data_IF_922185617675
#
_entry.id   IF_922185617675
#
_cell.length_a   1.000
_cell.length_b   1.000
_cell.length_c   1.000
_cell.angle_alpha   90.00
_cell.angle_beta   90.00
_cell.angle_gamma   90.00
#
_symmetry.space_group_name_H-M   'P 1'
#
loop_
_entity.id
_entity.type
_entity.pdbx_description
1 polymer ?
#
# COMPACT_ATOMS: atom_id res chain seq x y z
N UNK A 1 17.98 -24.57 14.75
CA UNK A 1 16.94 -25.42 15.05
C UNK A 1 16.21 -24.17 15.54
N UNK A 2 16.50 -23.64 17.06
CA UNK A 2 15.44 -21.73 16.90
C UNK A 2 15.11 -21.04 16.39
N UNK A 3 16.15 -21.02 14.64
CA UNK A 3 15.94 -19.96 14.02
C UNK A 3 15.04 -20.18 13.04
N UNK A 4 15.16 -21.71 12.36
CA UNK A 4 14.19 -22.32 11.71
C UNK A 4 12.62 -22.02 12.24
N UNK A 5 12.40 -22.65 13.38
CA UNK A 5 11.36 -21.97 14.36
C UNK A 5 10.56 -20.81 14.08
N UNK A 6 11.85 -19.89 14.50
CA UNK A 6 11.22 -18.58 14.51
C UNK A 6 11.12 -18.10 13.02
N UNK A 7 11.45 -18.09 12.07
CA UNK A 7 11.08 -17.79 10.74
C UNK A 7 9.55 -18.74 10.28
N UNK A 8 9.57 -19.25 10.68
CA UNK A 8 8.28 -20.39 10.28
C UNK A 8 6.99 -19.68 11.00
N UNK A 9 7.48 -19.22 12.07
CA UNK A 9 6.11 -19.03 13.39
C UNK A 9 5.59 -17.29 12.30
N UNK A 10 6.66 -16.28 12.16
CA UNK A 10 7.05 -15.39 11.36
C UNK A 10 5.83 -15.31 9.87
N UNK A 11 6.57 -16.49 9.25
CA UNK A 11 5.15 -16.55 8.12
C UNK A 11 4.20 -17.36 7.96
N UNK A 12 3.82 -17.78 9.67
CA UNK A 12 2.44 -18.18 9.40
C UNK A 12 1.46 -16.98 9.75
N UNK A 13 2.26 -16.74 10.92
CA UNK A 13 1.41 -15.02 11.22
C UNK A 13 0.99 -13.88 10.34
N UNK A 14 2.36 -13.78 9.40
CA UNK A 14 2.25 -13.27 7.96
C UNK A 14 0.66 -13.68 7.11
N UNK A 15 0.93 -14.78 6.92
CA UNK A 15 -0.30 -15.44 6.10
C UNK A 15 -1.48 -15.36 6.48
N UNK A 16 -1.84 -15.50 8.13
CA UNK A 16 -3.07 -15.21 9.13
C UNK A 16 -3.41 -13.93 8.94
N UNK A 17 -2.56 -13.00 8.70
CA UNK A 17 -2.75 -11.46 8.48
C UNK A 17 -3.22 -11.39 7.79
N UNK A 18 -2.96 -12.09 6.45
CA UNK A 18 -3.17 -11.81 5.06
C UNK A 18 -4.64 -12.12 4.54
N UNK A 19 -5.04 -13.20 5.57
CA UNK A 19 -6.89 -13.64 5.59
C UNK A 19 -7.23 -12.83 6.35
N UNK A 20 -7.03 -12.80 7.28
CA UNK A 20 -8.03 -11.67 8.24
C UNK A 20 -8.11 -10.48 7.41
N UNK A 21 -7.08 -9.53 7.04
CA UNK A 21 -7.14 -8.38 6.02
C UNK A 21 -8.41 -8.69 5.18
N UNK A 22 -8.12 -10.00 4.35
CA UNK A 22 -9.08 -10.68 3.53
C UNK A 22 -10.86 -10.18 3.72
N UNK A 23 -10.83 -10.10 5.06
CA UNK A 23 -12.04 -10.37 5.80
C UNK A 23 -12.84 -8.79 6.28
N UNK A 24 -11.69 -8.40 6.10
CA UNK A 24 -11.90 -6.53 6.36
C UNK A 24 -12.51 -5.66 5.28
N UNK A 25 -12.13 -6.52 4.02
CA UNK A 25 -11.87 -5.83 2.78
C UNK A 25 -13.30 -5.61 2.72
N UNK A 26 -13.72 -4.08 1.75
CA UNK A 26 -15.08 -3.87 1.75
C UNK A 26 -15.31 -4.48 0.22
N UNK A 27 -16.85 -4.95 -0.07
CA UNK A 27 -17.19 -5.86 -1.21
C UNK A 27 -17.56 -4.81 -2.36
N UNK A 28 -18.04 -3.49 -2.12
CA UNK A 28 -18.72 -2.10 -3.04
C UNK A 28 -17.69 -0.89 -2.90
N UNK A 29 -18.05 -0.26 -3.77
CA UNK A 29 -17.25 1.10 -3.51
C UNK A 29 -18.21 2.49 -2.56
N UNK A 30 -19.46 1.99 -2.12
CA UNK A 30 -19.95 2.55 -1.21
C UNK A 30 -19.61 2.12 0.35
N UNK A 31 -19.24 1.03 0.19
CA UNK A 31 -18.62 0.32 1.73
C UNK A 31 -17.35 0.82 1.55
N UNK A 32 -16.60 1.45 0.18
CA UNK A 32 -15.24 1.69 0.64
C UNK A 32 -15.23 3.45 1.39
N UNK A 33 -14.74 2.96 2.44
CA UNK A 33 -14.49 4.54 3.43
C UNK A 33 -13.44 5.44 2.65
N UNK A 34 -13.65 6.60 2.50
CA UNK A 34 -12.60 7.80 2.09
C UNK A 34 -12.25 7.81 0.99
N UNK A 35 -11.23 8.22 0.29
CA UNK A 35 -10.92 7.87 -1.44
C UNK A 35 -11.67 9.04 -2.31
N UNK A 36 -12.55 9.81 -1.49
CA UNK A 36 -13.88 10.79 -2.13
C UNK A 36 -13.19 10.63 -3.74
N UNK A 37 -12.79 11.48 -3.96
CA UNK A 37 -12.54 11.82 -5.61
C UNK A 37 -12.34 10.47 -6.41
N UNK A 38 -11.31 9.86 -6.17
CA UNK A 38 -11.21 8.53 -6.84
C UNK A 38 -11.95 7.82 -6.90
N UNK A 39 -13.07 7.71 -5.57
CA UNK A 39 -13.94 6.92 -5.85
C UNK A 39 -15.51 7.25 -6.96
N UNK A 40 -15.27 8.66 -6.56
CA UNK A 40 -16.20 9.54 -8.00
C UNK A 40 -16.21 9.31 -8.97
N UNK A 41 -14.78 9.31 -9.71
CA UNK A 41 -14.08 9.13 -10.82
C UNK A 41 -14.15 7.84 -11.07
N UNK A 42 -13.59 7.01 -10.50
CA UNK A 42 -14.01 5.32 -10.83
C UNK A 42 -15.44 4.75 -10.69
N UNK A 43 -16.64 5.66 -10.42
CA UNK A 43 -17.94 5.02 -10.26
C UNK A 43 -18.75 5.40 -11.16
N UNK A 44 -18.17 6.39 -12.02
CA UNK A 44 -18.77 6.95 -13.76
C UNK A 44 -17.98 6.08 -14.83
N UNK A 45 -16.70 5.51 -14.24
CA UNK A 45 -16.35 4.49 -15.46
C UNK A 45 -16.98 3.61 -15.58
N UNK A 46 -16.60 2.86 -14.08
CA UNK A 46 -17.88 1.58 -14.09
C UNK A 46 -18.87 1.31 -14.80
N UNK A 47 -19.52 2.64 -13.94
CA UNK A 47 -20.88 2.61 -14.80
C UNK A 47 -21.10 2.89 -16.24
N UNK A 48 -20.76 3.48 -16.41
CA UNK A 48 -20.39 3.72 -18.27
C UNK A 48 -20.10 2.32 -19.03
N UNK A 49 -18.88 1.67 -18.48
CA UNK A 49 -18.55 0.79 -18.80
C UNK A 49 -19.39 -0.30 -19.03
N UNK A 50 -20.06 -0.96 -17.88
CA UNK A 50 -21.18 -1.94 -17.36
C UNK A 50 -22.60 -1.45 -18.65
N UNK A 51 -23.17 -0.06 -18.49
CA UNK A 51 -23.95 0.78 -19.84
C UNK A 51 -23.51 0.40 -21.30
N UNK A 52 -22.10 0.16 -21.40
CA UNK A 52 -21.66 -0.02 -22.91
C UNK A 52 -21.76 -1.75 -23.17
N UNK A 53 -21.48 -2.70 -22.04
CA UNK A 53 -21.43 -3.74 -22.36
C UNK A 53 -19.93 -3.85 -22.45
N UNK A 54 -18.89 -3.29 -21.97
CA UNK A 54 -17.66 -3.20 -22.36
C UNK A 54 -16.59 -3.19 -21.45
N UNK A 55 -15.13 -3.84 -21.72
CA UNK A 55 -14.22 -3.70 -20.70
C UNK A 55 -13.87 -2.32 -20.20
N UNK A 56 -13.75 -2.22 -18.94
CA UNK A 56 -13.16 -1.23 -18.46
C UNK A 56 -12.13 -0.65 -18.90
N UNK A 57 -11.57 0.64 -18.99
CA UNK A 57 -10.37 0.80 -19.21
C UNK A 57 -9.18 0.66 -18.43
N UNK A 58 -8.38 0.51 -18.44
CA UNK A 58 -6.98 0.19 -17.87
C UNK A 58 -6.54 1.19 -16.48
N UNK A 59 -6.94 1.02 -15.52
CA UNK A 59 -6.51 1.65 -14.31
C UNK A 59 -5.55 1.77 -13.86
N UNK A 60 -4.35 3.03 -13.49
CA UNK A 60 -3.20 3.13 -12.80
C UNK A 60 -3.81 3.64 -11.26
N UNK A 61 -3.42 3.01 -10.33
CA UNK A 61 -3.76 3.22 -8.87
C UNK A 61 -2.43 3.69 -8.28
N UNK A 62 -1.87 4.71 -7.75
CA UNK A 62 -1.00 4.98 -7.48
C UNK A 62 -1.24 5.85 -5.87
N UNK A 63 0.14 5.93 -5.08
CA UNK A 63 0.21 6.86 -3.93
C UNK A 63 0.95 5.86 -2.57
N UNK A 64 1.12 6.41 -1.80
CA UNK A 64 1.72 5.65 -0.31
C UNK A 64 1.42 4.42 -0.22
N UNK A 65 2.26 3.23 0.70
CA UNK A 65 1.67 2.20 0.99
C UNK A 65 0.76 2.16 2.06
N UNK A 66 0.06 1.15 2.22
CA UNK A 66 -0.73 0.76 3.02
C UNK A 66 -2.05 1.60 3.05
N UNK A 67 -2.48 2.22 1.89
CA UNK A 67 -3.53 3.51 1.49
C UNK A 67 -4.91 2.32 1.09
N UNK A 68 -4.69 0.95 0.77
CA UNK A 68 -5.53 0.09 0.28
C UNK A 68 -5.74 0.06 -1.50
N UNK A 69 -4.91 0.36 -2.26
CA UNK A 69 -4.68 0.01 -3.62
C UNK A 69 -5.09 -1.47 -4.21
N UNK A 70 -4.96 -2.37 -3.47
CA UNK A 70 -5.49 -3.86 -3.37
C UNK A 70 -6.48 -3.93 -3.05
N UNK A 71 -7.01 -3.82 -2.25
CA UNK A 71 -8.12 -3.11 -1.61
C UNK A 71 -9.39 -2.50 -2.62
N UNK A 72 -9.14 -1.32 -3.47
CA UNK A 72 -9.77 -0.75 -4.42
C UNK A 72 -9.53 -1.52 -5.47
N UNK A 73 -8.83 -2.17 -5.81
CA UNK A 73 -8.64 -3.32 -7.11
C UNK A 73 -9.50 -4.63 -7.35
N UNK A 74 -9.94 -5.15 -5.67
CA UNK A 74 -10.71 -6.11 -5.92
C UNK A 74 -12.30 -5.37 -5.65
N UNK A 75 -12.67 -4.35 -5.32
CA UNK A 75 -13.88 -3.36 -4.97
C UNK A 75 -14.28 -3.26 -6.49
N UNK A 76 -13.71 -2.65 -7.48
CA UNK A 76 -13.75 -2.74 -9.14
C UNK A 76 -13.99 -3.84 -9.48
N UNK A 77 -12.94 -4.97 -9.27
CA UNK A 77 -13.71 -5.95 -10.08
C UNK A 77 -15.03 -6.70 -9.40
N UNK A 78 -15.29 -6.64 -8.31
CA UNK A 78 -16.20 -6.98 -7.60
C UNK A 78 -17.93 -5.91 -8.35
N UNK A 79 -17.19 -4.48 -8.44
CA UNK A 79 -18.26 -4.12 -9.01
C UNK A 79 -18.92 -4.26 -10.40
N UNK A 80 -17.69 -4.59 -11.61
CA UNK A 80 -17.88 -5.03 -12.59
C UNK A 80 -18.42 -6.51 -13.09
N UNK A 81 -18.11 -7.24 -11.55
CA UNK A 81 -18.70 -8.43 -11.55
C UNK A 81 -17.67 -9.54 -12.21
N UNK A 82 -16.50 -9.16 -12.03
CA UNK A 82 -15.14 -9.61 -12.86
C UNK A 82 -14.69 -10.71 -12.00
N UNK A 83 -13.50 -11.65 -12.52
CA UNK A 83 -12.71 -12.31 -12.22
C UNK A 83 -11.75 -11.89 -11.69
N UNK A 84 -10.95 -11.43 -10.83
CA UNK A 84 -9.46 -11.13 -10.46
C UNK A 84 -8.27 -11.92 -10.84
N UNK A 85 -7.84 -11.96 -11.65
CA UNK A 85 -5.88 -12.11 -11.21
C UNK A 85 -5.47 -11.47 -10.47
N UNK A 86 -4.43 -11.98 -9.80
CA UNK A 86 -3.42 -11.10 -8.88
C UNK A 86 -1.87 -11.42 -8.98
N UNK A 87 -1.31 -10.59 -9.60
CA UNK A 87 0.23 -10.84 -9.50
C UNK A 87 1.04 -9.59 -8.68
N UNK A 88 2.42 -9.52 -8.69
CA UNK A 88 3.22 -8.62 -8.75
C UNK A 88 4.25 -8.25 -9.72
N UNK A 89 5.13 -7.34 -9.73
CA UNK A 89 5.89 -6.45 -10.87
C UNK A 89 7.13 -7.53 -10.69
N UNK A 90 7.29 -7.46 -9.34
CA UNK A 90 8.68 -8.35 -9.18
C UNK A 90 7.97 -9.74 -9.56
N UNK A 91 7.18 -10.06 -9.03
CA UNK A 91 7.01 -11.86 -9.84
C UNK A 91 6.92 -11.80 -11.53
N UNK A 92 6.52 -10.98 -12.14
CA UNK A 92 6.55 -11.02 -13.88
C UNK A 92 8.63 -10.59 -13.48
N UNK A 93 9.10 -11.66 -13.92
CA UNK A 93 10.94 -11.85 -14.17
C UNK A 93 11.01 -11.94 -15.94
N UNK A 94 10.19 -12.58 -16.17
CA UNK A 94 10.36 -12.99 -17.92
C UNK A 94 8.72 -12.99 -18.53
N UNK A 95 9.11 -12.57 -20.41
CA UNK A 95 7.97 -12.44 -20.92
C UNK A 95 6.84 -13.70 -20.82
N UNK A 96 7.32 -14.93 -20.86
CA UNK A 96 6.59 -15.90 -20.71
C UNK A 96 5.84 -15.99 -19.16
N UNK A 97 6.28 -15.31 -18.17
CA UNK A 97 5.31 -15.22 -16.89
C UNK A 97 4.55 -14.42 -17.26
N UNK A 98 4.23 -13.41 -17.60
CA UNK A 98 3.12 -12.28 -18.43
C UNK A 98 2.36 -13.13 -19.65
N UNK A 99 2.49 -13.71 -20.01
CA UNK A 99 1.99 -14.39 -21.31
C UNK A 99 0.83 -15.70 -20.85
N UNK A 100 1.89 -16.38 -20.08
CA UNK A 100 1.19 -17.66 -19.05
C UNK A 100 -0.20 -16.90 -18.41
N UNK A 101 -0.32 -15.82 -17.72
CA UNK A 101 -0.89 -15.29 -16.96
C UNK A 101 -2.58 -14.46 -18.11
N UNK A 102 -2.09 -13.77 -19.61
CA UNK A 102 -2.75 -12.99 -20.38
C UNK A 102 -3.45 -14.00 -20.97
N UNK A 103 -2.78 -15.06 -21.02
CA UNK A 103 -3.45 -16.81 -22.14
C UNK A 103 -4.53 -16.70 -21.11
N UNK A 104 -4.54 -17.35 -19.96
CA UNK A 104 -5.68 -17.92 -19.17
C UNK A 104 -6.76 -16.77 -18.78
N UNK A 105 -6.89 -15.10 -19.38
CA UNK A 105 -7.74 -14.22 -18.81
C UNK A 105 -9.00 -14.23 -19.84
N UNK A 106 -10.23 -14.15 -19.32
CA UNK A 106 -11.36 -14.58 -20.15
C UNK A 106 -12.21 -13.17 -20.41
N UNK A 107 -12.91 -12.96 -21.15
CA UNK A 107 -13.19 -11.37 -21.73
C UNK A 107 -14.01 -10.85 -20.32
N UNK A 108 -13.46 -9.21 -19.95
CA UNK A 108 -14.19 -9.12 -18.96
C UNK A 108 -13.40 -9.24 -17.64
N UNK A 109 -12.36 -10.22 -17.16
CA UNK A 109 -11.36 -10.14 -16.37
C UNK A 109 -10.78 -9.37 -16.00
N UNK A 110 -10.21 -9.12 -14.92
CA UNK A 110 -9.28 -8.08 -14.04
C UNK A 110 -7.99 -8.72 -14.16
N UNK A 111 -7.10 -8.01 -14.55
CA UNK A 111 -5.47 -8.58 -13.96
C UNK A 111 -5.38 -7.31 -13.50
N UNK A 112 -4.75 -7.69 -12.26
CA UNK A 112 -3.59 -6.78 -10.92
C UNK A 112 -2.74 -7.26 -10.93
N UNK A 113 -1.37 -5.89 -11.07
CA UNK A 113 -0.55 -5.80 -11.05
C UNK A 113 -0.09 -4.86 -9.82
N UNK A 114 0.38 -5.49 -8.58
CA UNK A 114 1.35 -4.68 -7.56
C UNK A 114 2.67 -4.03 -7.69
N UNK A 115 3.07 -3.16 -7.37
CA UNK A 115 4.31 -2.87 -7.32
C UNK A 115 4.39 -2.98 -8.97
N UNK A 116 3.78 -2.50 -9.84
CA UNK A 116 4.10 -2.51 -11.18
C UNK A 116 5.48 -2.01 -12.08
N UNK A 117 6.17 -0.85 -11.10
CA UNK A 117 7.30 -0.01 -11.25
C UNK A 117 8.54 -1.14 -11.20
N UNK A 118 8.21 -2.49 -10.03
CA UNK A 118 9.44 -3.40 -10.68
C UNK A 118 8.94 -4.20 -11.45
N UNK A 119 8.73 -4.50 -12.48
CA UNK A 119 8.69 -5.08 -13.52
C UNK A 119 9.77 -4.74 -14.41
N UNK A 120 10.06 -5.81 -15.06
CA UNK A 120 11.76 -5.81 -16.17
C UNK A 120 11.05 -5.22 -17.61
N UNK A 121 11.69 -3.95 -17.84
CA UNK A 121 11.31 -3.22 -19.15
C UNK A 121 10.98 -3.92 -20.21
N UNK A 122 11.64 -5.26 -20.67
CA UNK A 122 11.33 -6.33 -21.55
C UNK A 122 9.78 -6.56 -21.20
N UNK A 123 9.24 -7.30 -20.00
CA UNK A 123 7.94 -7.67 -19.79
C UNK A 123 7.10 -6.96 -20.15
N UNK A 124 7.52 -5.10 -19.68
CA UNK A 124 6.54 -4.12 -19.80
C UNK A 124 6.63 -3.45 -21.30
N UNK A 125 7.40 -3.66 -22.21
CA UNK A 125 7.59 -3.56 -23.66
C UNK A 125 6.12 -4.89 -24.49
N UNK A 126 5.93 -5.81 -23.82
CA UNK A 126 4.78 -7.07 -24.01
C UNK A 126 3.57 -6.43 -23.78
N UNK A 127 3.52 -5.79 -22.34
CA UNK A 127 2.22 -5.20 -21.62
C UNK A 127 1.88 -3.94 -22.48
N UNK A 128 2.45 -3.18 -23.22
CA UNK A 128 1.94 -2.26 -24.43
C UNK A 128 1.32 -3.00 -25.10
N UNK A 129 1.46 -3.98 -25.96
CA UNK A 129 0.53 -4.47 -27.12
C UNK A 129 -0.42 -5.44 -26.39
N UNK A 130 -0.12 -6.12 -25.19
CA UNK A 130 -1.13 -6.50 -24.64
C UNK A 130 -2.58 -5.97 -24.00
N UNK A 131 -2.17 -4.05 -23.47
CA UNK A 131 -2.89 -3.12 -23.02
C UNK A 131 -3.92 -2.33 -24.35
N UNK A 132 -2.84 -2.46 -25.40
CA UNK A 132 -3.61 -1.20 -26.76
C UNK A 132 -4.25 -2.29 -27.82
N UNK A 133 -3.97 -3.29 -28.43
CA UNK A 133 -4.68 -4.33 -29.04
C UNK A 133 -4.86 -5.68 -28.45
N UNK A 134 -4.87 -5.90 -27.25
CA UNK A 134 -5.21 -7.34 -26.76
C UNK A 134 -4.07 -8.27 -27.76
N UNK A 135 -2.76 -8.61 -28.02
CA UNK A 135 -2.36 -8.69 -28.17
C UNK A 135 -0.81 -9.67 -27.87
N UNK A 136 -0.29 -10.19 -28.08
CA UNK A 136 1.33 -10.74 -27.97
C UNK A 136 1.55 -11.37 -28.68
N UNK A 137 3.10 -11.34 -28.66
CA UNK A 137 4.13 -11.78 -30.11
C UNK A 137 5.02 -12.62 -28.95
N UNK A 138 5.24 -13.80 -28.96
CA UNK A 138 5.44 -14.99 -28.52
C UNK A 138 6.44 -15.11 -29.39
N UNK A 139 8.13 -15.20 -29.09
CA UNK A 139 8.98 -16.30 -29.80
C UNK A 139 8.61 -17.47 -29.32
N UNK A 140 8.42 -18.62 -30.04
CA UNK A 140 8.43 -20.28 -29.88
C UNK A 140 9.73 -20.96 -31.19
N UNK A 141 10.66 -21.42 -30.46
CA UNK A 141 12.09 -21.90 -30.86
C UNK A 141 12.59 -21.71 -30.34
N UNK A 142 14.21 -22.29 -31.11
CA UNK A 142 15.71 -21.78 -30.43
C UNK A 142 16.65 -21.46 -31.96
N UNK A 143 17.30 -20.55 -31.54
CA UNK A 143 18.42 -20.48 -32.86
C UNK A 143 17.74 -20.22 -34.43
N UNK A 144 18.02 -20.29 -35.53
CA UNK A 144 17.62 -20.69 -36.47
C UNK A 144 15.92 -20.95 -36.96
N UNK A 145 15.18 -21.59 -35.98
CA UNK A 145 13.93 -21.74 -35.96
C UNK A 145 12.81 -20.87 -34.99
N UNK A 146 13.72 -20.11 -35.03
CA UNK A 146 12.79 -18.99 -33.64
C UNK A 146 11.92 -18.09 -34.76
N UNK A 147 10.62 -18.59 -34.33
CA UNK A 147 9.33 -17.76 -34.87
C UNK A 147 8.73 -16.87 -33.96
N UNK A 148 8.03 -15.63 -34.15
CA UNK A 148 7.46 -15.06 -33.35
C UNK A 148 5.85 -15.37 -33.87
N UNK A 149 5.02 -15.84 -32.62
CA UNK A 149 3.60 -16.50 -32.85
C UNK A 149 2.99 -14.88 -32.38
N UNK A 150 2.09 -14.45 -33.01
CA UNK A 150 1.14 -13.71 -32.20
C UNK A 150 -0.39 -14.03 -31.83
N UNK A 151 -0.44 -14.40 -30.49
CA UNK A 151 -1.36 -14.72 -30.03
C UNK A 151 -2.45 -13.80 -29.50
N UNK A 152 -3.48 -13.55 -29.86
CA UNK A 152 -4.71 -12.90 -29.73
C UNK A 152 -5.46 -12.86 -28.22
N UNK A 153 -5.35 -11.99 -27.48
CA UNK A 153 -6.03 -12.20 -26.09
C UNK A 153 -7.59 -11.42 -25.98
N UNK A 154 -8.41 -12.21 -25.04
CA UNK A 154 -9.61 -11.48 -24.82
C UNK A 154 -9.37 -10.28 -23.93
N UNK A 155 -10.69 -9.23 -24.50
CA UNK A 155 -10.65 -8.16 -23.93
C UNK A 155 -10.37 -7.94 -22.14
N UNK A 156 -9.88 -7.28 -21.60
CA UNK A 156 -9.74 -7.65 -19.91
C UNK A 156 -9.06 -5.98 -19.68
N UNK A 157 -9.14 -5.87 -18.14
CA UNK A 157 -9.08 -4.52 -17.91
C UNK A 157 -7.67 -4.83 -16.88
N UNK A 158 -6.87 -3.99 -16.71
CA UNK A 158 -5.40 -3.99 -16.46
C UNK A 158 -5.08 -2.98 -15.77
N UNK A 159 -5.16 -3.38 -13.87
CA UNK A 159 -5.21 -2.37 -13.11
C UNK A 159 -3.96 -2.55 -12.49
N UNK A 160 -3.45 -1.51 -12.75
CA UNK A 160 -2.01 -1.02 -12.05
C UNK A 160 -1.27 -0.81 -11.01
N UNK A 161 -0.90 -1.09 -9.52
CA UNK A 161 -0.74 -0.20 -8.51
C UNK A 161 0.82 -0.30 -8.30
N UNK A 162 1.35 1.23 -7.76
CA UNK A 162 2.93 1.72 -7.18
C UNK A 162 2.82 2.81 -6.59
N UNK A 163 3.57 2.60 -5.88
CA UNK A 163 4.19 3.64 -4.67
C UNK A 163 4.99 4.81 -5.45
N UNK A 164 5.74 4.15 -7.02
CA UNK A 164 6.68 5.25 -7.45
C UNK A 164 6.15 5.45 -8.76
N UNK A 165 5.19 6.27 -8.83
CA UNK A 165 4.84 6.97 -10.57
C UNK A 165 5.62 6.92 -11.21
N UNK A 166 6.77 7.35 -10.52
CA UNK A 166 7.86 8.09 -11.79
C UNK A 166 8.70 7.14 -12.03
N UNK A 167 8.49 5.79 -11.33
CA UNK A 167 9.59 5.00 -11.93
C UNK A 167 8.75 4.27 -13.35
N UNK A 168 7.79 4.49 -13.29
CA UNK A 168 6.68 3.83 -14.45
C UNK A 168 7.61 4.75 -15.79
N UNK A 169 7.90 3.88 -16.90
CA UNK A 169 7.85 4.81 -18.47
C UNK A 169 7.07 5.37 -18.87
N UNK A 170 6.67 6.36 -19.53
CA UNK A 170 6.47 7.29 -19.95
C UNK A 170 5.14 6.39 -21.19
N UNK A 171 5.64 5.82 -21.67
CA UNK A 171 4.40 4.84 -22.41
C UNK A 171 3.89 3.64 -21.77
N UNK A 172 4.36 3.41 -20.44
CA UNK A 172 3.53 2.68 -19.73
C UNK A 172 2.20 3.20 -19.30
N UNK A 173 2.56 4.74 -18.80
CA UNK A 173 1.84 5.28 -17.80
C UNK A 173 0.68 5.66 -18.70
N UNK A 174 1.00 6.16 -20.23
CA UNK A 174 -0.31 6.72 -20.89
C UNK A 174 -0.82 6.40 -21.41
N UNK A 175 -0.87 4.27 -21.32
CA UNK A 175 -1.89 3.81 -21.69
C UNK A 175 -3.32 3.33 -20.87
N UNK A 176 -2.87 3.98 -19.52
CA UNK A 176 -3.89 3.87 -18.02
C UNK A 176 -4.51 4.96 -18.68
N UNK A 177 -6.13 4.75 -19.32
CA UNK A 177 -7.25 5.41 -19.44
C UNK A 177 -7.79 6.29 -18.26
N UNK A 178 -7.42 5.68 -16.80
CA UNK A 178 -7.98 6.23 -15.58
C UNK A 178 -6.36 6.24 -14.82
N UNK A 179 -6.80 7.18 -14.02
CA UNK A 179 -5.46 7.53 -12.98
C UNK A 179 -5.89 7.84 -11.73
N UNK A 180 -5.89 7.06 -10.47
CA UNK A 180 -6.26 7.66 -9.41
C UNK A 180 -5.59 7.38 -8.36
N UNK A 181 -4.98 8.84 -7.72
CA UNK A 181 -4.46 9.04 -6.49
C UNK A 181 -4.98 8.36 -5.42
N UNK A 182 -4.09 7.88 -4.86
CA UNK A 182 -4.74 7.27 -3.14
C UNK A 182 -4.32 8.59 -2.22
N UNK A 183 -4.77 9.23 -1.37
CA UNK A 183 -4.77 10.49 -0.49
C UNK A 183 -4.45 9.65 1.07
N UNK A 184 -3.36 9.88 1.71
CA UNK A 184 -3.70 9.64 3.71
C UNK A 184 -5.10 10.37 4.08
N UNK A 185 -5.87 9.41 4.79
CA UNK A 185 -6.72 9.25 5.31
C UNK A 185 -6.69 10.17 6.32
N UNK A 186 -8.30 10.75 6.80
CA UNK A 186 -8.37 11.55 7.87
C UNK A 186 -8.24 11.10 9.07
N UNK A 187 -8.20 11.29 10.65
CA UNK A 187 -8.50 10.59 12.02
C UNK A 187 -9.51 10.62 11.75
N UNK A 188 -10.50 11.32 11.24
CA UNK A 188 -12.64 10.42 11.02
C UNK A 188 -12.55 9.16 10.29
N UNK A 189 -12.04 9.36 8.95
CA UNK A 189 -11.91 8.20 8.03
C UNK A 189 -11.40 6.93 8.61
N UNK A 190 -10.14 7.15 9.64
CA UNK A 190 -9.44 6.20 10.15
C UNK A 190 -10.09 5.26 11.32
N UNK A 191 -11.09 6.71 12.07
CA UNK A 191 -11.68 6.10 12.99
C UNK A 191 -13.00 5.02 12.68
N UNK A 192 -13.77 5.77 11.58
CA UNK A 192 -14.49 5.09 11.33
C UNK A 192 -14.05 3.42 10.36
N UNK A 193 -13.25 3.46 9.67
CA UNK A 193 -12.69 2.05 9.55
C UNK A 193 -12.03 1.20 10.64
N UNK A 194 -11.73 1.53 11.99
CA UNK A 194 -11.17 0.98 12.79
C UNK A 194 -12.95 0.81 13.61
N UNK A 195 -13.81 1.29 13.69
CA UNK A 195 -15.44 0.85 13.92
C UNK A 195 -16.05 0.12 13.35
N UNK A 196 -15.55 0.00 12.04
CA UNK A 196 -16.06 -1.16 11.24
C UNK A 196 -14.97 -2.56 11.52
N UNK A 197 -14.16 -2.09 11.48
CA UNK A 197 -13.19 -3.64 11.88
C UNK A 197 -13.52 -4.27 12.80
N UNK A 198 -13.53 -3.82 14.61
CA UNK A 198 -14.00 -3.83 15.97
C UNK A 198 -15.36 -4.54 15.44
N UNK A 199 -16.23 -4.26 14.61
CA UNK A 199 -17.49 -5.10 14.60
C UNK A 199 -17.11 -6.71 13.90
N UNK A 200 -16.29 -6.73 12.97
CA UNK A 200 -15.92 -8.11 12.50
C UNK A 200 -15.07 -8.85 13.15
N UNK A 201 -14.23 -8.19 14.24
CA UNK A 201 -13.65 -9.00 15.42
C UNK A 201 -14.55 -9.16 16.55
N UNK A 202 -15.68 -8.51 16.78
CA UNK A 202 -16.53 -9.18 17.50
C UNK A 202 -16.19 -8.14 18.74
N UNK A 203 -15.20 -7.72 19.06
CA UNK A 203 -14.98 -6.30 20.01
C UNK A 203 -14.93 -5.18 20.14
N UNK A 204 -16.14 -4.43 20.52
CA UNK A 204 -16.31 -3.28 20.57
C UNK A 204 -15.28 -2.26 20.90
N UNK A 205 -14.94 -1.10 20.21
CA UNK A 205 -14.15 0.11 21.20
C UNK A 205 -15.06 1.33 21.21
N UNK A 206 -14.73 2.19 22.71
CA UNK A 206 -15.34 3.49 22.02
C UNK A 206 -14.99 4.47 21.19
N UNK A 207 -15.55 5.79 21.04
CA UNK A 207 -14.80 6.43 19.98
C UNK A 207 -13.85 7.14 20.52
N UNK A 208 -13.59 7.54 21.92
CA UNK A 208 -12.52 7.93 21.91
C UNK A 208 -11.07 7.35 21.70
N UNK A 209 -11.34 6.06 22.05
CA UNK A 209 -10.55 4.62 21.77
C UNK A 209 -9.91 4.74 20.30
N UNK A 210 -11.36 4.45 19.20
CA UNK A 210 -10.77 4.76 17.94
C UNK A 210 -10.15 6.05 17.18
N UNK A 211 -10.52 7.16 17.81
CA UNK A 211 -9.80 8.35 17.42
C UNK A 211 -8.06 8.20 18.00
N UNK A 212 -7.91 7.26 19.37
CA UNK A 212 -6.43 8.02 19.73
C UNK A 212 -5.42 6.69 19.12
N UNK A 213 -6.03 5.64 18.51
CA UNK A 213 -5.57 4.81 17.53
C UNK A 213 -5.80 5.22 16.12
N UNK A 214 -6.93 5.65 15.37
CA UNK A 214 -6.63 6.91 14.42
C UNK A 214 -5.91 7.68 14.33
N UNK A 215 -5.49 8.53 15.58
CA UNK A 215 -4.10 9.72 15.33
C UNK A 215 -3.10 9.18 15.10
N UNK A 216 -2.87 7.79 15.97
CA UNK A 216 -1.30 7.13 15.52
C UNK A 216 -1.14 6.40 14.43
N UNK A 217 -2.27 6.43 13.41
CA UNK A 217 -2.08 5.66 12.18
C UNK A 217 -1.83 5.99 11.26
N UNK A 218 -1.19 6.91 11.17
CA UNK A 218 -0.30 7.38 10.34
C UNK A 218 -0.99 7.83 8.99
N UNK A 219 -2.30 8.26 8.68
CA UNK A 219 -3.07 8.71 7.92
C UNK A 219 -3.09 7.19 7.11
N UNK A 220 -2.98 5.80 7.15
CA UNK A 220 -3.00 4.26 6.78
C UNK A 220 -4.32 3.56 7.30
N UNK A 221 -4.65 3.01 6.63
CA UNK A 221 -5.76 2.02 7.15
C UNK A 221 -4.97 0.82 7.27
N UNK A 222 -3.90 0.24 7.20
CA UNK A 222 -2.82 -0.90 7.24
C UNK A 222 -2.51 -0.78 8.73
N UNK A 223 -2.12 0.64 9.04
CA UNK A 223 -1.63 0.90 10.22
C UNK A 223 -2.44 0.63 11.38
N UNK A 224 -4.08 1.69 11.12
CA UNK A 224 -4.88 1.54 12.06
C UNK A 224 -5.32 0.44 12.19
N UNK A 225 -5.69 -0.78 11.16
CA UNK A 225 -6.18 -2.03 11.59
C UNK A 225 -5.17 -2.80 12.26
N UNK A 226 -3.91 -3.02 11.94
CA UNK A 226 -2.66 -3.60 13.00
C UNK A 226 -2.88 -2.90 14.36
N UNK A 227 -3.03 -1.41 14.60
CA UNK A 227 -2.88 -1.09 15.90
C UNK A 227 -4.21 -1.68 16.72
N UNK A 228 -4.95 -1.27 16.04
CA UNK A 228 -6.58 -2.15 16.66
C UNK A 228 -6.20 -3.51 16.95
N UNK A 229 -5.76 -4.41 16.25
CA UNK A 229 -5.22 -6.02 16.47
C UNK A 229 -4.95 -5.95 17.94
N UNK A 230 -3.66 -5.45 17.67
CA UNK A 230 -2.50 -4.83 19.24
C UNK A 230 -3.67 -4.62 20.14
N UNK A 231 -3.97 -3.59 20.41
CA UNK A 231 -4.82 -3.31 21.16
C UNK A 231 -5.86 -4.63 21.59
N UNK A 232 -6.79 -5.14 20.99
CA UNK A 232 -7.68 -6.33 20.74
C UNK A 232 -6.94 -7.37 21.56
N UNK A 233 -5.82 -7.66 21.34
CA UNK A 233 -4.93 -8.73 22.36
C UNK A 233 -4.69 -8.73 23.57
N UNK A 234 -4.44 -7.63 23.71
CA UNK A 234 -4.05 -6.59 25.16
C UNK A 234 -5.48 -6.86 26.42
N UNK A 235 -6.67 -6.43 25.26
CA UNK A 235 -7.68 -6.39 25.81
C UNK A 235 -8.33 -7.91 26.09
N UNK A 236 -7.73 -8.63 25.08
CA UNK A 236 -8.31 -10.28 25.55
C UNK A 236 -7.79 -10.77 26.90
N UNK A 237 -6.43 -10.38 26.77
CA UNK A 237 -5.49 -10.41 27.88
C UNK A 237 -5.78 -10.38 29.63
N UNK A 238 -6.05 -9.02 29.30
CA UNK A 238 -7.28 -8.18 30.38
C UNK A 238 -8.39 -8.79 30.59
N UNK A 239 -9.16 -9.76 30.06
CA UNK A 239 -10.23 -10.26 29.99
C UNK A 239 -11.48 -9.30 30.00
N UNK A 240 -11.23 -8.00 29.10
CA UNK A 240 -11.78 -6.78 28.65
C UNK A 240 -12.69 -7.08 27.60
N UNK A 241 -14.37 -6.61 27.87
CA UNK A 241 -14.88 -6.59 26.73
C UNK A 241 -15.58 -5.58 25.62
N UNK A 242 -14.72 -4.70 25.78
CA UNK A 242 -14.28 -3.27 25.33
C UNK A 242 -13.28 -2.96 25.30
N UNK A 243 -12.68 -1.82 24.13
CA UNK A 243 -11.62 -1.28 23.95
C UNK A 243 -11.95 0.16 24.50
N UNK A 244 -11.32 1.14 25.55
CA UNK A 244 -11.77 2.01 26.04
C UNK A 244 -9.98 2.79 25.78
N UNK A 245 -10.30 3.88 25.68
CA UNK A 245 -9.22 4.77 26.02
C UNK A 245 -7.96 4.47 26.68
N UNK A 246 -7.89 4.20 28.20
CA UNK A 246 -6.78 4.09 28.99
C UNK A 246 -6.43 2.80 28.64
N UNK A 247 -6.95 1.74 27.73
CA UNK A 247 -6.21 0.52 27.52
C UNK A 247 -5.55 1.03 26.13
N UNK A 248 -5.81 1.72 25.38
CA UNK A 248 -5.32 2.06 23.96
C UNK A 248 -3.87 2.73 24.11
N UNK A 249 -4.27 4.04 25.37
CA UNK A 249 -3.00 4.89 25.90
C UNK A 249 -1.48 3.56 26.38
N UNK A 250 -2.32 2.79 27.19
CA UNK A 250 -1.48 1.75 27.74
C UNK A 250 -0.72 1.27 27.06
N UNK A 251 -1.63 0.58 25.49
CA UNK A 251 -0.75 -0.60 25.18
C UNK A 251 0.08 0.38 23.83
N UNK A 252 -0.01 1.82 23.69
CA UNK A 252 0.40 2.02 22.69
C UNK A 252 1.98 2.28 23.38
N UNK A 253 2.06 2.75 24.61
CA UNK A 253 2.86 3.24 25.41
C UNK A 253 3.82 2.00 25.31
N UNK A 254 3.46 0.98 25.87
CA UNK A 254 4.23 -0.26 25.83
C UNK A 254 4.58 -1.03 24.33
N UNK A 255 4.18 -0.27 23.24
CA UNK A 255 4.49 -0.64 22.05
C UNK A 255 5.67 0.57 21.76
N UNK A 256 5.81 0.99 22.56
CA UNK A 256 6.84 2.48 21.91
C UNK A 256 6.12 3.19 21.26
N UNK A 257 4.98 3.13 20.90
CA UNK A 257 4.28 4.34 20.26
C UNK A 257 3.78 6.14 20.52
N UNK A 258 4.55 6.79 20.31
CA UNK A 258 4.07 8.13 20.63
C UNK A 258 2.77 8.72 20.08
N UNK A 259 2.28 10.03 20.55
CA UNK A 259 1.18 10.74 20.10
C UNK A 259 0.85 10.59 19.07
N UNK A 260 2.19 11.15 18.03
CA UNK A 260 2.10 11.63 16.66
C UNK A 260 2.08 9.91 15.79
N UNK A 261 2.25 8.72 16.22
CA UNK A 261 2.43 7.25 16.04
C UNK A 261 3.91 7.21 15.74
N UNK A 262 5.28 8.05 16.24
CA UNK A 262 6.14 7.63 15.70
C UNK A 262 6.74 6.26 16.49
N UNK A 263 7.37 5.63 16.19
CA UNK A 263 8.36 4.73 17.19
C UNK A 263 9.39 4.88 17.25
N UNK A 264 10.24 3.68 18.15
CA UNK A 264 11.55 4.45 18.50
C UNK A 264 12.49 4.83 17.27
N UNK A 265 12.17 3.72 16.23
CA UNK A 265 13.21 3.91 15.15
C UNK A 265 12.80 5.43 14.00
N UNK A 266 12.25 6.07 14.65
CA UNK A 266 11.50 7.34 13.96
C UNK A 266 11.90 8.46 14.34
N UNK A 267 11.75 8.44 16.46
CA UNK A 267 12.83 8.92 17.12
C UNK A 267 14.29 8.91 17.23
N UNK A 268 14.46 8.22 16.92
CA UNK A 268 16.10 7.51 16.83
C UNK A 268 16.59 8.25 15.34
N UNK A 269 15.92 8.11 14.71
CA UNK A 269 15.87 9.26 12.93
C UNK A 269 16.05 10.71 13.37
N UNK A 270 15.21 11.46 14.00
CA UNK A 270 14.92 12.75 14.01
C UNK A 270 16.37 13.30 15.52
N UNK A 271 16.19 12.46 16.45
CA UNK A 271 16.82 12.66 17.20
C UNK A 271 18.60 12.87 16.82
N UNK A 272 18.73 11.68 15.80
CA UNK A 272 20.39 11.50 15.76
C UNK A 272 20.63 13.05 14.44
N UNK A 273 19.59 13.39 13.78
CA UNK A 273 19.71 14.72 12.74
C UNK A 273 19.81 15.90 13.61
N UNK A 274 18.94 15.80 14.86
CA UNK A 274 18.88 17.12 15.86
C UNK A 274 20.42 17.16 16.42
N UNK A 275 20.90 16.27 16.98
CA UNK A 275 22.13 15.65 18.35
C UNK A 275 23.42 15.48 17.51
N UNK A 276 23.43 14.55 16.52
CA UNK A 276 24.78 14.11 15.80
C UNK A 276 24.67 15.28 14.85
N UNK A 277 23.48 15.46 13.95
CA UNK A 277 23.98 16.70 12.91
C UNK A 277 24.02 17.84 12.92
N UNK A 278 22.91 18.62 14.45
CA UNK A 278 23.20 19.57 14.91
C UNK A 278 22.01 20.31 13.86
N UNK A 279 20.93 19.46 13.93
CA UNK A 279 19.99 20.26 12.95
C UNK A 279 20.18 20.57 11.33
N UNK A 280 21.71 20.57 10.64
CA UNK A 280 22.52 20.46 9.49
C UNK A 280 21.66 19.85 8.61
N UNK A 281 21.48 19.98 6.55
CA UNK A 281 20.88 19.43 6.25
C UNK A 281 22.45 18.10 5.97
N UNK A 282 21.73 17.10 5.84
CA UNK A 282 21.97 15.58 6.00
C UNK A 282 21.62 14.72 5.08
N UNK A 283 22.10 13.94 4.28
CA UNK A 283 22.14 12.80 3.28
C UNK A 283 21.88 11.65 4.35
N UNK A 284 20.80 10.72 3.22
CA UNK A 284 20.53 9.85 3.93
C UNK A 284 20.98 8.75 3.91
N UNK A 285 22.10 8.36 3.50
CA UNK A 285 23.10 7.68 3.73
C UNK A 285 23.80 7.78 5.14
N UNK A 286 24.01 9.20 5.48
CA UNK A 286 24.88 9.42 6.58
C UNK A 286 24.17 9.11 7.70
N UNK A 287 22.74 9.78 7.46
CA UNK A 287 21.55 8.80 8.61
C UNK A 287 21.65 7.77 8.93
N UNK A 288 21.34 7.42 7.99
CA UNK A 288 21.50 5.31 8.00
C UNK A 288 22.54 4.93 8.28
N UNK A 289 23.80 5.18 8.20
CA UNK A 289 24.93 4.98 8.85
C UNK A 289 25.36 5.10 10.12
N UNK A 290 24.18 6.42 10.80
CA UNK A 290 24.41 7.06 11.90
C UNK A 290 23.20 6.46 13.07
N UNK A 291 22.14 5.47 12.36
CA UNK A 291 21.24 4.93 13.02
C UNK A 291 21.33 3.34 12.98
N UNK A 292 22.02 2.83 12.15
CA UNK A 292 21.94 1.25 11.80
C UNK A 292 21.44 0.93 10.88
N UNK A 293 20.80 1.27 9.88
CA UNK A 293 19.70 1.09 9.20
C UNK A 293 19.71 1.11 7.55
N UNK A 294 19.38 0.49 6.87
CA UNK A 294 19.32 1.00 5.48
C UNK A 294 19.09 1.58 4.80
N UNK A 295 19.75 2.80 3.97
CA UNK A 295 19.27 3.72 3.21
C UNK A 295 17.70 4.02 2.66
N UNK A 296 17.55 2.59 1.71
CA UNK A 296 16.36 2.34 1.44
C UNK A 296 15.22 2.31 2.34
N UNK A 297 15.26 1.36 3.29
CA UNK A 297 14.18 1.46 4.54
C UNK A 297 14.08 2.77 4.81
N UNK A 298 14.61 3.94 5.00
CA UNK A 298 14.93 4.99 5.57
C UNK A 298 13.84 5.94 4.39
N UNK A 299 14.59 5.72 3.00
CA UNK A 299 13.44 6.45 2.04
C UNK A 299 12.16 5.92 1.68
N UNK A 300 11.85 4.67 2.04
CA UNK A 300 10.59 3.71 1.72
C UNK A 300 9.55 3.77 2.81
N UNK A 301 9.95 3.56 4.23
CA UNK A 301 9.23 3.42 5.50
C UNK A 301 9.15 4.48 6.13
N UNK A 302 10.23 5.24 6.65
CA UNK A 302 10.33 6.28 7.34
C UNK A 302 10.09 7.56 6.85
N UNK A 303 10.60 7.98 6.04
CA UNK A 303 10.91 9.49 5.75
C UNK A 303 9.20 9.91 5.44
N UNK A 304 8.46 8.74 4.44
CA UNK A 304 7.54 9.52 3.86
C UNK A 304 6.35 10.51 4.76
N UNK A 305 6.38 9.48 6.15
CA UNK A 305 5.70 10.05 7.21
C UNK A 305 6.27 10.64 7.87
N UNK A 306 7.73 10.99 8.39
CA UNK A 306 8.13 12.26 9.09
C UNK A 306 8.15 13.34 8.15
N UNK A 307 7.89 13.78 6.85
CA UNK A 307 7.70 14.86 5.66
C UNK A 307 6.58 15.01 6.14
N UNK A 308 5.40 13.80 5.77
CA UNK A 308 4.06 14.16 5.88
C UNK A 308 3.41 14.83 6.98
N UNK A 309 4.17 14.26 8.36
CA UNK A 309 3.68 15.27 9.78
C UNK A 309 4.49 16.43 9.84
N UNK A 310 5.08 16.83 9.14
CA UNK A 310 6.06 18.32 9.01
C UNK A 310 7.28 17.81 10.05
N UNK A 311 7.89 16.74 10.38
CA UNK A 311 8.90 16.35 11.18
C UNK A 311 10.25 16.94 10.41
N UNK A 312 10.26 16.92 9.36
CA UNK A 312 11.68 16.84 8.31
C UNK A 312 10.98 17.27 7.01
N UNK A 313 12.15 18.41 6.74
CA UNK A 313 11.91 18.95 5.26
C UNK A 313 13.03 18.73 4.26
N UNK A 314 13.05 17.91 3.03
CA UNK A 314 13.45 17.78 1.68
C UNK A 314 14.07 18.95 1.14
N UNK A 315 15.69 19.42 1.26
CA UNK A 315 15.94 20.26 0.78
C UNK A 315 17.25 19.65 -0.43
N UNK A 316 17.79 20.62 -1.26
CA UNK A 316 18.69 20.34 -2.27
C UNK A 316 19.92 19.64 -1.62
N UNK A 317 20.25 20.19 -0.48
CA UNK A 317 21.09 19.62 0.16
C UNK A 317 20.70 18.41 1.64
N UNK A 318 19.90 17.99 1.47
CA UNK A 318 19.18 16.87 2.25
C UNK A 318 18.17 17.10 3.11
N UNK A 319 17.91 16.25 4.05
CA UNK A 319 16.95 16.29 5.03
C UNK A 319 17.15 17.46 6.25
N UNK A 320 16.26 18.18 6.68
CA UNK A 320 16.41 18.91 7.76
C UNK A 320 15.13 18.61 8.86
N UNK A 321 15.76 18.64 10.43
CA UNK A 321 14.43 18.77 11.57
C UNK A 321 13.82 20.32 11.05
N UNK A 322 12.48 19.73 11.26
CA UNK A 322 11.77 20.91 11.78
C UNK A 322 11.53 21.93 12.78
N UNK A 323 11.20 22.93 13.33
CA UNK A 323 11.08 23.34 14.44
C UNK A 323 10.08 22.05 15.13
N UNK A 324 9.14 21.41 14.53
CA UNK A 324 8.09 20.96 15.28
C UNK A 324 8.75 19.67 15.62
N UNK A 325 9.89 18.88 14.89
CA UNK A 325 10.43 17.57 15.42
C UNK A 325 11.16 18.21 16.99
N UNK A 326 11.62 19.43 16.51
CA UNK A 326 12.67 19.62 18.13
C UNK A 326 11.45 19.89 19.27
N UNK A 327 10.41 21.01 19.11
CA UNK A 327 9.03 20.52 20.07
C UNK A 327 8.80 19.50 20.90
N UNK A 328 8.63 18.29 19.26
CA UNK A 328 7.94 17.17 19.63
C UNK A 328 9.35 15.98 20.68
N UNK A 329 10.47 16.28 19.96
CA UNK A 329 11.42 15.78 21.34
C UNK A 329 11.69 16.85 22.23
N UNK A 330 11.13 17.69 22.76
CA UNK A 330 11.61 18.38 23.85
C UNK A 330 12.99 18.61 23.79
N UNK A 331 13.32 19.09 22.63
CA UNK A 331 14.54 19.91 22.02
C UNK A 331 14.22 21.79 21.81
N UNK A 332 15.68 21.80 22.25
CA UNK A 332 15.78 23.78 21.75
C UNK A 332 16.43 23.43 20.24
N UNK A 333 15.77 24.20 19.71
CA UNK A 333 16.32 24.67 18.09
C UNK A 333 17.73 24.98 18.25
#
# INVERSE_FOLDING_TARGET
>A
MLERESIVHDLKDEEKEDEEEISLRPLKLNDYLGQTEAKKTLSIFIKAALERTESLDHVLLYGPPGLGKTTLAHVIANELGANIRMTSGAALARVGDLASILSILQAGDVLFIDEIHRMPKTVEEILYSAMEDFTISVVVGRDADARSIDVTLKPFTLIGATTKPGDLSEPLRDRFGIVAKLNFYSIQELSEIIQRTSKVYHMPLTQDASNAIASRSRGTPRIANRFYRRVRDFASFQKKSTIDLPLVLSTMDALGIDGLGLDDSDRKILETMIDRFSGKPVGVNSIAAAVGEDAQNILDVYEPYLIQSGLIDRTARGRVPTKLAYQHLGKQE
#
